data_IF_578164306166
#
_entry.id   IF_578164306166
#
_cell.length_a   1.000
_cell.length_b   1.000
_cell.length_c   1.000
_cell.angle_alpha   90.00
_cell.angle_beta   90.00
_cell.angle_gamma   90.00
#
_symmetry.space_group_name_H-M   'P 1'
#
loop_
_entity.id
_entity.type
_entity.pdbx_description
1 polymer ?
#
# COMPACT_ATOMS: atom_id res chain seq x y z
N UNK A 1 16.13 -0.97 23.83
CA UNK A 1 16.75 0.47 23.65
C UNK A 1 15.97 0.68 22.41
N UNK A 2 14.80 1.26 21.75
CA UNK A 2 14.68 1.46 20.66
C UNK A 2 15.84 2.62 19.79
N UNK A 3 16.15 2.45 18.68
CA UNK A 3 16.63 3.59 18.13
C UNK A 3 15.17 4.68 17.60
N UNK A 4 15.52 5.78 18.24
CA UNK A 4 14.85 7.01 18.08
C UNK A 4 14.33 6.92 16.39
N UNK A 5 13.15 6.96 15.72
CA UNK A 5 13.30 7.20 14.59
C UNK A 5 13.30 8.48 14.33
N UNK A 6 14.17 9.18 13.59
CA UNK A 6 14.22 10.60 12.85
C UNK A 6 13.19 11.11 12.13
N UNK A 7 11.79 10.03 12.11
CA UNK A 7 10.47 10.50 11.12
C UNK A 7 9.66 11.23 11.95
N UNK A 8 9.55 12.89 11.07
CA UNK A 8 8.67 13.85 11.94
C UNK A 8 7.04 13.34 11.61
N UNK A 9 6.18 13.47 12.30
CA UNK A 9 4.83 13.13 11.70
C UNK A 9 4.21 13.63 10.41
N UNK A 10 4.64 14.92 10.11
CA UNK A 10 4.04 15.38 8.60
C UNK A 10 5.23 14.54 7.79
N UNK A 11 6.02 14.09 7.91
CA UNK A 11 6.97 13.08 6.52
C UNK A 11 6.50 11.83 6.67
N UNK A 12 5.87 10.74 8.17
CA UNK A 12 5.35 9.68 8.10
C UNK A 12 3.99 9.94 7.79
N UNK A 13 3.03 10.79 7.41
CA UNK A 13 1.74 10.84 6.68
C UNK A 13 1.98 10.82 5.30
N UNK A 14 3.14 11.83 5.10
CA UNK A 14 3.18 11.62 3.19
C UNK A 14 3.89 10.62 3.12
N UNK A 15 4.84 9.73 3.09
CA UNK A 15 4.74 8.64 3.11
C UNK A 15 3.58 7.51 3.09
N UNK A 16 2.97 7.91 4.32
CA UNK A 16 1.32 6.95 3.90
C UNK A 16 0.33 7.46 2.68
N UNK A 17 0.50 8.78 2.26
CA UNK A 17 -0.15 9.28 1.37
C UNK A 17 0.23 8.69 0.12
N UNK A 18 1.73 8.35 -0.06
CA UNK A 18 2.78 7.75 -1.54
C UNK A 18 1.99 6.63 -1.31
N UNK A 19 2.15 5.84 -0.38
CA UNK A 19 1.81 4.59 -0.43
C UNK A 19 0.38 4.02 -0.71
N UNK A 20 -0.45 5.16 -0.29
CA UNK A 20 -2.09 4.31 -0.27
C UNK A 20 -2.49 4.78 -2.17
N UNK A 21 -1.40 5.92 -2.84
CA UNK A 21 -2.36 6.38 -4.02
C UNK A 21 -1.34 5.44 -4.98
N UNK A 22 0.09 5.06 -4.27
CA UNK A 22 0.53 3.75 -5.10
C UNK A 22 0.05 2.40 -5.24
N UNK A 23 -0.64 2.05 -4.37
CA UNK A 23 -1.82 0.91 -3.85
C UNK A 23 -2.81 0.92 -5.01
N UNK A 24 -3.54 2.28 -5.25
CA UNK A 24 -4.72 2.54 -6.26
C UNK A 24 -3.73 2.30 -7.56
N UNK A 25 -3.04 2.54 -8.38
CA UNK A 25 -2.27 2.79 -9.27
C UNK A 25 -1.96 1.36 -9.71
N UNK A 26 -1.52 1.09 -8.36
CA UNK A 26 -1.51 -0.72 -8.73
C UNK A 26 -2.15 -1.79 -8.90
N UNK A 27 -3.66 -1.47 -8.10
CA UNK A 27 -5.11 -2.17 -8.19
C UNK A 27 -5.31 -2.10 -9.69
N UNK A 28 -5.69 -0.53 -10.08
CA UNK A 28 -5.52 -0.12 -11.16
C UNK A 28 -5.26 -0.91 -12.30
N UNK A 29 -3.67 -0.92 -12.62
CA UNK A 29 -3.18 -1.93 -13.86
C UNK A 29 -3.53 -2.98 -13.38
N UNK A 30 -3.35 -3.54 -12.11
CA UNK A 30 -3.74 -5.00 -12.04
C UNK A 30 -5.07 -5.30 -12.81
N UNK A 31 -5.84 -4.55 -12.72
CA UNK A 31 -7.04 -4.98 -13.09
C UNK A 31 -6.95 -5.12 -14.53
N UNK A 32 -6.33 -4.14 -14.98
CA UNK A 32 -6.23 -3.63 -16.21
C UNK A 32 -5.25 -5.05 -17.12
N UNK A 33 -4.32 -5.31 -16.71
CA UNK A 33 -3.60 -6.44 -17.50
C UNK A 33 -4.88 -7.93 -17.02
N UNK A 34 -5.40 -8.21 -15.95
CA UNK A 34 -7.07 -9.28 -15.88
C UNK A 34 -7.25 -8.47 -16.86
N UNK A 35 -8.11 -8.04 -17.56
CA UNK A 35 -8.86 -7.74 -18.59
C UNK A 35 -8.10 -8.14 -19.83
N UNK A 36 -6.94 -7.71 -20.39
CA UNK A 36 -6.26 -8.29 -21.91
C UNK A 36 -5.83 -9.59 -21.18
N UNK A 37 -5.76 -10.40 -20.44
CA UNK A 37 -4.95 -11.63 -20.04
C UNK A 37 -6.42 -12.23 -20.48
N UNK A 38 -7.50 -11.95 -19.94
CA UNK A 38 -9.02 -12.52 -20.47
C UNK A 38 -9.14 -12.39 -21.59
N UNK A 39 -9.26 -11.25 -22.55
CA UNK A 39 -9.40 -11.11 -23.86
C UNK A 39 -8.52 -12.35 -24.63
N UNK A 40 -7.45 -12.25 -24.24
CA UNK A 40 -6.33 -12.53 -25.11
C UNK A 40 -6.43 -14.95 -24.67
N UNK A 41 -6.97 -14.68 -23.39
CA UNK A 41 -7.53 -16.28 -23.36
C UNK A 41 -8.51 -17.08 -23.85
N UNK A 42 -9.45 -15.92 -24.11
CA UNK A 42 -10.56 -16.18 -24.80
C UNK A 42 -10.67 -15.97 -26.39
N UNK A 43 -9.95 -14.72 -27.10
CA UNK A 43 -9.97 -14.72 -28.41
C UNK A 43 -8.78 -14.27 -29.52
N UNK A 44 -7.65 -14.58 -28.46
CA UNK A 44 -6.56 -14.57 -29.25
C UNK A 44 -5.55 -15.39 -28.99
N UNK A 45 -5.24 -16.17 -27.83
CA UNK A 45 -4.29 -17.50 -27.89
C UNK A 45 -5.52 -19.03 -27.23
N UNK A 46 -5.56 -19.82 -28.33
CA UNK A 46 -6.52 -20.99 -28.08
C UNK A 46 -5.69 -21.92 -27.64
N UNK A 47 -5.85 -22.60 -26.71
CA UNK A 47 -5.44 -23.74 -26.53
C UNK A 47 -4.88 -23.92 -25.11
N UNK A 48 -3.26 -24.59 -24.94
CA UNK A 48 -2.67 -24.10 -23.71
C UNK A 48 -2.20 -23.02 -23.82
N UNK A 49 -1.84 -22.21 -24.56
CA UNK A 49 -1.18 -20.79 -24.40
C UNK A 49 -1.97 -19.88 -23.54
N UNK A 50 -3.68 -20.05 -24.20
CA UNK A 50 -4.70 -19.18 -23.29
C UNK A 50 -4.70 -19.31 -21.88
N UNK A 51 -5.01 -21.31 -21.38
CA UNK A 51 -4.74 -21.40 -20.12
C UNK A 51 -3.70 -20.84 -19.62
N UNK A 52 -2.20 -20.85 -20.28
CA UNK A 52 -0.83 -20.40 -19.46
C UNK A 52 -1.26 -19.03 -19.11
N UNK A 53 -2.03 -18.18 -19.85
CA UNK A 53 -1.86 -16.66 -19.84
C UNK A 53 -2.93 -16.52 -18.78
N UNK A 54 -4.22 -16.97 -18.69
CA UNK A 54 -4.94 -16.78 -17.77
C UNK A 54 -4.27 -17.25 -16.54
N UNK A 55 -3.78 -18.46 -16.26
CA UNK A 55 -3.34 -18.68 -14.70
C UNK A 55 -1.89 -17.77 -14.39
N UNK A 56 -1.04 -17.08 -15.40
CA UNK A 56 -0.19 -16.40 -14.96
C UNK A 56 -0.94 -15.24 -14.18
N UNK A 57 -1.73 -14.53 -15.04
CA UNK A 57 -2.68 -13.41 -14.48
C UNK A 57 -3.28 -13.53 -13.36
N UNK A 58 -3.85 -14.93 -13.40
CA UNK A 58 -4.33 -15.24 -12.20
C UNK A 58 -3.46 -14.82 -10.61
N UNK A 59 -2.32 -15.46 -10.78
CA UNK A 59 -1.34 -15.44 -9.62
C UNK A 59 -0.53 -13.64 -9.83
N UNK A 60 -0.33 -13.39 -10.82
CA UNK A 60 -0.16 -11.63 -10.57
C UNK A 60 -1.29 -10.94 -9.89
N UNK A 61 -2.55 -11.56 -10.00
CA UNK A 61 -3.25 -10.59 -9.40
C UNK A 61 -3.52 -11.15 -8.05
N UNK A 62 -3.32 -12.09 -7.40
CA UNK A 62 -3.26 -12.66 -6.25
C UNK A 62 -1.86 -12.03 -5.13
N UNK A 63 -0.83 -11.92 -6.25
CA UNK A 63 0.06 -11.09 -5.02
C UNK A 63 0.47 -9.28 -5.35
N UNK A 64 -0.44 -9.27 -6.32
CA UNK A 64 -0.59 -7.35 -6.09
C UNK A 64 -1.57 -7.04 -5.06
N UNK A 65 -2.42 -7.98 -4.83
CA UNK A 65 -3.56 -7.87 -3.75
C UNK A 65 -2.97 -8.03 -2.43
N UNK A 66 -2.05 -9.14 -2.40
CA UNK A 66 -1.04 -9.29 -0.78
C UNK A 66 -0.27 -8.15 -0.35
N UNK A 67 0.73 -7.52 -1.43
CA UNK A 67 0.92 -6.30 -1.91
C UNK A 67 0.57 -4.98 -1.22
N UNK A 68 -0.66 -5.03 -2.12
CA UNK A 68 -1.49 -3.79 -1.74
C UNK A 68 -2.01 -3.69 -0.16
N UNK A 69 -2.66 -4.72 -0.01
CA UNK A 69 -2.98 -5.82 1.60
C UNK A 69 -1.97 -4.90 2.76
N UNK A 70 0.08 -5.52 2.50
CA UNK A 70 0.85 -5.52 3.14
C UNK A 70 1.11 -3.90 2.82
N UNK A 71 1.04 -3.33 2.15
CA UNK A 71 1.46 -1.63 1.97
C UNK A 71 0.27 -0.58 3.01
N UNK A 72 -0.97 -0.95 2.56
CA UNK A 72 -1.77 -0.51 3.40
C UNK A 72 -1.36 -0.96 5.18
N UNK A 73 -1.14 -1.94 5.86
CA UNK A 73 -0.69 -2.04 7.14
C UNK A 73 0.24 -1.18 7.52
N UNK A 74 1.10 -1.11 6.00
CA UNK A 74 2.18 0.13 7.12
C UNK A 74 2.23 1.57 6.98
N UNK A 75 0.92 1.79 6.22
CA UNK A 75 0.32 3.20 5.35
C UNK A 75 -0.60 3.23 7.36
N UNK A 76 -0.92 2.60 7.92
CA UNK A 76 -1.68 2.65 8.60
C UNK A 76 -0.97 2.94 9.92
N UNK A 77 0.35 1.87 10.01
CA UNK A 77 1.05 2.27 10.92
C UNK A 77 2.03 3.60 10.98
N UNK A 78 2.33 4.11 9.82
CA UNK A 78 2.63 5.44 9.85
C UNK A 78 1.77 6.56 10.31
N UNK A 79 0.39 6.18 9.84
CA UNK A 79 -0.84 7.28 10.60
C UNK A 79 -0.75 7.54 12.19
N UNK A 80 -0.84 6.13 12.59
CA UNK A 80 -0.72 5.84 14.12
C UNK A 80 0.41 6.21 14.47
N UNK A 81 1.92 6.44 14.09
CA UNK A 81 3.06 6.87 14.77
C UNK A 81 2.38 8.76 14.51
N UNK A 82 2.42 8.77 13.67
CA UNK A 82 2.10 10.04 13.87
C UNK A 82 1.27 10.82 14.25
N UNK A 83 0.12 10.08 14.88
CA UNK A 83 -1.20 10.52 15.58
C UNK A 83 0.19 10.35 17.45
N UNK A 84 0.60 10.02 17.49
CA UNK A 84 1.22 9.50 18.97
C UNK A 84 2.08 10.53 19.24
N UNK A 85 2.97 10.64 18.00
CA UNK A 85 4.13 12.14 17.82
C UNK A 85 3.59 13.48 18.48
N UNK A 86 2.28 13.69 17.39
CA UNK A 86 1.59 14.59 17.60
C UNK A 86 1.21 14.90 19.57
N UNK A 87 0.68 13.63 19.85
CA UNK A 87 0.19 13.70 21.03
C UNK A 87 0.76 13.76 22.03
N UNK A 88 1.89 13.10 22.48
CA UNK A 88 3.37 13.53 23.22
C UNK A 88 3.78 15.04 23.00
N UNK A 89 3.87 15.52 21.95
CA UNK A 89 4.64 16.85 21.62
C UNK A 89 3.21 17.84 22.70
N UNK A 90 1.96 17.52 21.95
CA UNK A 90 1.16 18.21 22.86
C UNK A 90 0.87 18.38 24.68
N UNK A 91 0.91 17.07 25.13
CA UNK A 91 1.35 16.44 26.41
C UNK A 91 1.99 17.76 27.10
N UNK A 92 3.65 17.61 26.54
CA UNK A 92 4.74 18.44 26.83
C UNK A 92 4.66 19.75 27.16
N UNK A 93 4.10 19.76 25.71
CA UNK A 93 3.87 21.76 25.52
C UNK A 93 2.52 21.82 26.77
N UNK A 94 1.57 20.57 27.13
CA UNK A 94 0.85 21.81 27.89
C UNK A 94 1.22 21.13 29.52
N UNK A 95 2.06 20.60 29.82
CA UNK A 95 3.23 20.16 31.00
C UNK A 95 3.64 21.84 31.40
N UNK A 96 4.83 21.98 30.25
CA UNK A 96 5.39 23.23 30.09
C UNK A 96 4.62 24.01 30.20
N UNK A 97 3.36 24.82 30.18
CA UNK A 97 2.58 25.94 30.33
C UNK A 97 2.22 26.05 31.31
N UNK A 98 1.76 24.75 32.25
CA UNK A 98 1.13 24.77 33.77
C UNK A 98 2.14 25.08 34.87
N UNK A 99 3.54 25.29 33.89
CA UNK A 99 4.60 26.09 35.29
C UNK A 99 4.75 27.37 35.06
#
# INVERSE_FOLDING_TARGET
MSTPVKLSAPDARAIAAELLGGNDQLDNSSKALASIASDLSVAGMQGEAGRAVARKQEELTQRAGELIKTSREQAEGLINYANLVEQTQAEDAAAANAV
#
